data_IF_152007204524
#
_entry.id   IF_152007204524
#
_cell.length_a   1.000
_cell.length_b   1.000
_cell.length_c   1.000
_cell.angle_alpha   90.00
_cell.angle_beta   90.00
_cell.angle_gamma   90.00
#
_symmetry.space_group_name_H-M   'P 1'
#
loop_
_entity.id
_entity.type
_entity.pdbx_description
1 polymer ?
#
# COMPACT_ATOMS: atom_id res chain seq x y z
N UNK A 1 -12.38 -35.17 6.08
CA UNK A 1 -11.30 -35.25 5.58
C UNK A 1 -10.84 -33.34 6.12
N UNK A 2 -10.22 -32.59 7.16
CA UNK A 2 -10.01 -31.12 7.32
C UNK A 2 -8.94 -30.87 6.18
N UNK A 3 -9.69 -30.39 5.22
CA UNK A 3 -8.62 -29.26 4.26
C UNK A 3 -7.68 -28.67 5.23
N UNK A 4 -6.19 -29.15 5.63
CA UNK A 4 -5.20 -27.94 6.01
C UNK A 4 -5.31 -27.00 5.22
N UNK A 5 -6.22 -25.82 5.41
CA UNK A 5 -5.86 -24.83 4.74
C UNK A 5 -3.80 -24.52 4.45
N UNK A 6 -3.53 -24.53 3.65
CA UNK A 6 -2.00 -23.42 3.82
C UNK A 6 -2.08 -22.09 3.93
N UNK A 7 -1.65 -21.51 5.10
CA UNK A 7 -1.52 -19.99 5.62
C UNK A 7 -0.19 -19.66 5.30
N UNK A 8 -0.68 -18.10 4.92
CA UNK A 8 0.99 -17.46 4.47
C UNK A 8 1.66 -16.83 5.53
N UNK A 9 2.85 -17.03 5.51
CA UNK A 9 3.57 -16.62 6.62
C UNK A 9 3.24 -14.99 6.81
N UNK A 10 3.08 -14.44 8.46
CA UNK A 10 2.77 -13.46 8.08
C UNK A 10 4.46 -12.72 9.12
N UNK A 11 4.29 -11.63 8.94
CA UNK A 11 5.37 -10.90 9.86
C UNK A 11 5.00 -10.00 10.67
N UNK A 12 5.30 -10.41 12.35
CA UNK A 12 4.76 -9.07 13.23
C UNK A 12 5.43 -8.25 13.96
N UNK A 13 4.49 -7.20 14.25
CA UNK A 13 5.37 -5.67 14.51
C UNK A 13 4.55 -5.93 15.38
N UNK A 14 5.15 -5.01 16.89
CA UNK A 14 4.45 -5.26 18.41
C UNK A 14 4.59 -4.54 18.87
N UNK A 15 4.54 -3.08 19.79
CA UNK A 15 4.75 -2.00 20.35
C UNK A 15 3.74 -2.46 22.20
N UNK A 16 4.00 -1.60 23.12
CA UNK A 16 3.34 -1.79 23.68
C UNK A 16 1.63 -1.25 23.87
N UNK A 17 1.03 -1.14 22.63
CA UNK A 17 -0.30 -1.20 22.82
C UNK A 17 -1.10 -1.67 21.78
N UNK A 18 -0.22 -1.68 20.40
CA UNK A 18 -0.83 -2.48 19.23
C UNK A 18 -0.13 -3.30 18.47
N UNK A 19 -0.79 -4.47 18.19
CA UNK A 19 -0.12 -5.87 16.91
C UNK A 19 -0.40 -5.39 15.62
N UNK A 20 0.98 -5.42 14.66
CA UNK A 20 0.89 -5.29 12.95
C UNK A 20 1.00 -6.80 12.74
N UNK A 21 0.35 -7.02 11.78
CA UNK A 21 0.79 -8.22 10.65
C UNK A 21 0.81 -7.38 9.47
N UNK A 22 1.76 -8.03 8.44
CA UNK A 22 2.52 -8.00 7.49
C UNK A 22 2.22 -9.37 6.74
N UNK A 23 2.16 -9.39 5.39
CA UNK A 23 1.97 -10.20 4.70
C UNK A 23 3.00 -9.97 3.45
N UNK A 24 4.57 -9.94 3.71
CA UNK A 24 5.40 -9.92 2.29
C UNK A 24 4.79 -10.29 1.49
N UNK A 25 4.59 -12.30 1.66
CA UNK A 25 4.21 -13.02 -0.12
C UNK A 25 2.78 -12.72 -0.82
N UNK A 26 2.21 -11.66 0.32
CA UNK A 26 0.97 -11.07 -0.46
C UNK A 26 0.76 -9.85 -0.54
N UNK A 27 1.59 -8.91 -1.53
CA UNK A 27 1.46 -7.79 -2.07
C UNK A 27 2.40 -6.79 -1.39
N UNK A 28 3.31 -7.46 -0.30
CA UNK A 28 3.48 -6.35 0.85
C UNK A 28 2.65 -5.63 1.88
N UNK A 29 1.45 -6.67 1.74
CA UNK A 29 0.54 -6.06 2.36
C UNK A 29 0.13 -5.67 3.68
N UNK A 30 -0.46 -4.68 4.27
CA UNK A 30 -0.61 -4.49 5.84
C UNK A 30 -1.89 -5.93 6.07
N UNK A 31 -1.47 -6.92 6.57
CA UNK A 31 -3.02 -7.95 7.11
C UNK A 31 -3.93 -7.41 8.00
N UNK A 32 -3.21 -7.30 8.95
CA UNK A 32 -4.55 -6.51 10.51
C UNK A 32 -3.75 -5.66 11.23
N UNK A 33 -3.97 -4.47 11.54
CA UNK A 33 -3.61 -3.83 12.96
C UNK A 33 -4.85 -4.24 14.39
N UNK A 34 -4.01 -4.27 15.31
CA UNK A 34 -5.08 -4.41 16.14
C UNK A 34 -4.55 -3.63 17.25
N UNK A 35 -5.28 -3.39 18.68
CA UNK A 35 -5.13 -3.00 19.62
C UNK A 35 -5.06 -4.53 20.51
N UNK A 36 -3.94 -4.26 21.58
CA UNK A 36 -3.50 -5.48 22.67
C UNK A 36 -4.54 -5.74 23.42
N UNK A 37 -4.91 -5.13 24.03
CA UNK A 37 -5.83 -5.04 25.29
C UNK A 37 -7.25 -5.62 25.09
N UNK A 38 -7.87 -5.77 23.84
CA UNK A 38 -8.40 -6.59 24.02
C UNK A 38 -9.02 -6.99 22.49
N UNK A 39 -7.86 -6.98 21.50
CA UNK A 39 -8.15 -7.09 20.11
C UNK A 39 -8.64 -6.24 19.23
N UNK A 40 -9.02 -5.56 19.58
CA UNK A 40 -10.05 -4.90 18.22
C UNK A 40 -9.39 -3.79 17.08
N UNK A 41 -9.71 -4.42 16.17
CA UNK A 41 -9.39 -4.15 14.84
C UNK A 41 -9.40 -2.64 14.76
N UNK A 42 -7.67 -2.01 14.23
CA UNK A 42 -7.60 -0.55 13.94
C UNK A 42 -7.66 -0.31 12.77
N UNK A 43 -7.52 -1.44 11.80
CA UNK A 43 -7.88 -1.65 10.54
C UNK A 43 -8.43 -2.78 9.77
N UNK A 44 -9.17 -2.50 8.66
CA UNK A 44 -9.82 -3.96 8.43
C UNK A 44 -9.19 -4.81 8.70
N UNK A 45 -9.80 -5.85 9.14
CA UNK A 45 -9.44 -7.37 9.61
C UNK A 45 -9.28 -8.53 8.98
N UNK A 46 -7.76 -9.26 8.56
CA UNK A 46 -7.71 -10.44 8.74
C UNK A 46 -7.34 -10.93 10.09
N UNK A 47 -7.53 -11.98 10.71
CA UNK A 47 -7.11 -12.57 11.63
C UNK A 47 -5.61 -12.99 12.00
N UNK A 48 -5.10 -13.90 13.01
CA UNK A 48 -4.08 -13.70 12.62
C UNK A 48 -3.13 -15.12 11.73
N UNK A 49 -3.82 -15.78 10.64
CA UNK A 49 -3.91 -16.33 9.86
C UNK A 49 -4.47 -15.85 8.62
N UNK A 50 -4.32 -15.68 7.34
CA UNK A 50 -4.81 -15.56 6.11
C UNK A 50 -4.46 -16.54 4.93
N UNK A 51 -5.58 -17.16 4.29
CA UNK A 51 -5.55 -18.11 3.25
C UNK A 51 -4.33 -17.86 2.55
N UNK A 52 -3.62 -19.05 1.99
CA UNK A 52 -2.63 -18.61 0.99
C UNK A 52 -2.82 -17.93 -0.50
N UNK A 53 -4.23 -18.07 -0.46
CA UNK A 53 -4.88 -17.92 -1.77
C UNK A 53 -5.66 -16.36 -1.66
N UNK A 54 -5.86 -15.83 -0.63
CA UNK A 54 -6.00 -14.91 -0.60
C UNK A 54 -6.16 -13.29 -1.25
N UNK A 55 -6.58 -12.51 -1.81
CA UNK A 55 -6.04 -11.61 -2.56
C UNK A 55 -5.30 -10.38 -1.69
N UNK A 56 -4.40 -9.78 -1.84
CA UNK A 56 -4.47 -8.30 -0.94
C UNK A 56 -5.59 -7.07 -0.94
N UNK A 57 -6.58 -7.35 -1.77
CA UNK A 57 -7.75 -6.59 -1.59
C UNK A 57 -8.52 -6.47 -0.52
N UNK A 58 -7.91 -7.59 -0.38
CA UNK A 58 -9.22 -8.26 0.94
C UNK A 58 -8.65 -8.23 2.15
N UNK A 59 -7.41 -7.66 2.20
CA UNK A 59 -6.47 -7.42 3.45
C UNK A 59 -6.57 -5.78 3.99
N UNK A 60 -5.67 -5.82 5.20
CA UNK A 60 -6.13 -3.79 5.66
C UNK A 60 -5.57 -3.10 5.03
N UNK A 61 -4.41 -3.09 4.10
CA UNK A 61 -3.46 -1.98 3.28
C UNK A 61 -2.56 -2.93 2.35
N UNK A 62 -2.71 -2.35 1.41
CA UNK A 62 -1.32 -2.66 -0.08
C UNK A 62 -1.03 -1.60 -0.91
N UNK A 63 0.23 -1.68 -1.23
CA UNK A 63 1.05 0.00 -1.55
C UNK A 63 0.28 -0.34 -3.26
N UNK A 64 -0.03 0.72 -4.06
CA UNK A 64 -0.36 1.29 -5.29
C UNK A 64 0.94 1.58 -5.75
N UNK A 65 1.71 0.74 -6.35
CA UNK A 65 2.62 1.51 -6.79
C UNK A 65 2.96 0.72 -8.70
N UNK A 66 3.23 1.48 -9.70
CA UNK A 66 4.02 2.38 -9.60
C UNK A 66 3.12 3.62 -9.75
N UNK A 67 1.69 3.41 -9.77
CA UNK A 67 0.73 4.11 -9.97
C UNK A 67 -0.64 3.85 -8.65
N UNK A 68 -1.01 4.89 -8.56
CA UNK A 68 -2.59 4.71 -7.88
C UNK A 68 -3.57 4.92 -9.19
N UNK A 69 -4.65 4.25 -8.44
CA UNK A 69 -5.96 4.04 -9.07
C UNK A 69 -5.93 3.76 -10.88
N UNK A 70 -6.83 3.74 -11.41
CA UNK A 70 -7.30 3.56 -12.83
C UNK A 70 -6.16 4.18 -13.78
N UNK A 71 -5.84 3.63 -14.76
CA UNK A 71 -5.57 4.51 -16.04
C UNK A 71 -6.46 4.26 -17.19
N UNK A 72 -7.29 4.83 -17.48
CA UNK A 72 -8.51 4.75 -19.05
C UNK A 72 -7.72 4.37 -19.98
N UNK A 73 -8.71 4.41 -20.67
CA UNK A 73 -8.11 3.79 -22.57
C UNK A 73 -6.81 2.94 -22.69
N UNK A 74 -6.74 2.17 -21.48
CA UNK A 74 -5.53 1.11 -22.05
C UNK A 74 -3.77 1.79 -21.87
N UNK A 75 -4.13 2.80 -21.37
CA UNK A 75 -2.41 3.12 -21.40
C UNK A 75 -2.83 4.81 -21.36
N UNK A 76 -1.51 5.89 -21.77
CA UNK A 76 -1.35 6.93 -21.58
C UNK A 76 -0.23 7.71 -22.61
N UNK A 77 -0.05 8.98 -23.11
CA UNK A 77 0.41 9.31 -23.87
C UNK A 77 2.36 9.30 -23.41
N UNK A 78 3.03 9.52 -23.74
CA UNK A 78 4.41 10.09 -23.70
C UNK A 78 5.32 10.33 -24.40
N UNK A 79 6.11 11.26 -24.17
CA UNK A 79 6.86 11.77 -25.17
C UNK A 79 7.63 10.65 -26.07
N UNK A 80 8.01 9.62 -26.16
CA UNK A 80 8.25 8.39 -26.48
C UNK A 80 6.95 7.73 -27.46
N UNK A 81 5.88 8.40 -27.26
CA UNK A 81 4.82 7.66 -27.80
C UNK A 81 3.81 7.29 -26.69
N UNK A 82 2.46 6.04 -27.55
CA UNK A 82 1.72 5.69 -26.70
C UNK A 82 2.11 4.55 -25.69
N UNK A 83 2.18 4.77 -24.45
CA UNK A 83 2.46 3.94 -23.67
C UNK A 83 1.23 2.86 -23.11
N UNK A 84 1.08 1.64 -23.56
CA UNK A 84 0.63 0.62 -23.47
C UNK A 84 0.46 0.03 -22.31
N UNK A 85 -0.92 -0.71 -21.36
CA UNK A 85 -0.57 -0.92 -20.40
C UNK A 85 -2.22 -1.64 -20.37
N UNK A 86 -1.94 -3.14 -20.26
CA UNK A 86 -2.65 -4.32 -20.24
C UNK A 86 -3.60 -4.38 -18.61
N UNK A 87 -4.90 -4.34 -18.38
CA UNK A 87 -5.59 -4.85 -17.34
C UNK A 87 -5.59 -6.11 -16.39
N UNK A 88 -4.60 -5.34 -15.27
CA UNK A 88 -4.16 -6.67 -14.25
C UNK A 88 -4.97 -6.89 -13.85
N UNK A 89 -5.95 -6.86 -13.52
CA UNK A 89 -7.55 -7.66 -12.84
C UNK A 89 -8.58 -8.25 -13.83
N UNK A 90 -9.08 -9.58 -13.10
CA UNK A 90 -10.67 -9.86 -13.76
C UNK A 90 -11.87 -9.17 -13.86
N UNK A 91 -11.48 -8.02 -12.64
CA UNK A 91 -12.60 -7.33 -12.34
C UNK A 91 -13.06 -5.87 -12.85
N UNK A 92 -11.88 -5.36 -13.19
CA UNK A 92 -11.64 -3.87 -14.09
C UNK A 92 -11.24 -4.23 -15.32
N UNK A 93 -12.37 -3.33 -16.53
CA UNK A 93 -11.12 -3.00 -18.10
C UNK A 93 -10.52 -2.40 -17.97
N UNK A 94 -9.71 -2.08 -16.51
CA UNK A 94 -8.66 -0.83 -16.92
C UNK A 94 -7.51 -1.22 -16.26
N UNK A 95 -6.11 -1.48 -16.62
CA UNK A 95 -4.86 -1.35 -15.59
C UNK A 95 -4.89 -0.02 -14.10
N UNK A 96 -5.04 -1.14 -13.04
CA UNK A 96 -5.15 -0.78 -11.69
C UNK A 96 -4.68 -0.73 -10.59
N UNK A 97 -3.98 0.31 -9.44
CA UNK A 97 -3.15 0.41 -8.84
C UNK A 97 -1.76 -0.17 -8.98
N UNK A 98 -1.20 -0.19 -10.27
CA UNK A 98 -0.06 -1.17 -10.46
C UNK A 98 0.12 -2.39 -10.14
N UNK A 99 1.25 -2.38 -10.51
CA UNK A 99 1.88 -3.99 -10.32
C UNK A 99 2.46 -4.25 -9.25
N UNK A 100 3.11 -3.67 -8.23
CA UNK A 100 3.60 -4.40 -6.93
C UNK A 100 2.88 -5.12 -5.79
N UNK A 101 1.15 -4.63 -5.95
CA UNK A 101 0.35 -5.22 -5.21
C UNK A 101 -0.11 -6.58 -5.38
N UNK A 102 0.38 -7.24 -6.40
CA UNK A 102 0.37 -8.43 -6.49
C UNK A 102 1.42 -9.27 -7.03
N UNK A 103 3.11 -9.11 -6.58
CA UNK A 103 3.91 -9.29 -6.19
C UNK A 103 4.45 -10.03 -4.48
N UNK A 104 5.26 -10.76 -4.30
CA UNK A 104 6.02 -11.00 -3.28
C UNK A 104 6.73 -10.20 -3.03
N UNK A 105 6.98 -9.59 -1.90
CA UNK A 105 8.18 -8.71 -1.91
C UNK A 105 8.94 -9.64 -0.56
N UNK A 106 10.61 -9.11 -0.94
CA UNK A 106 11.83 -9.49 -0.13
C UNK A 106 11.45 -8.90 1.32
N UNK A 107 11.71 -9.92 2.15
CA UNK A 107 12.08 -9.35 4.07
C UNK A 107 13.54 -8.88 4.10
N UNK A 108 13.93 -7.51 3.93
CA UNK A 108 15.08 -7.09 3.92
C UNK A 108 15.73 -7.57 5.69
N UNK A 109 14.71 -6.86 6.46
CA UNK A 109 14.75 -6.76 7.77
C UNK A 109 13.81 -6.90 8.26
N UNK A 110 13.60 -7.07 9.76
CA UNK A 110 12.50 -7.36 10.74
C UNK A 110 13.04 -7.25 11.80
N UNK A 111 12.53 -6.70 13.00
CA UNK A 111 12.70 -6.35 14.31
C UNK A 111 11.30 -6.49 15.16
N UNK A 112 10.89 -6.41 16.16
CA UNK A 112 9.92 -6.24 16.90
C UNK A 112 9.22 -4.91 16.86
N UNK A 113 9.92 -3.74 16.34
CA UNK A 113 9.10 -2.66 16.11
C UNK A 113 9.58 -2.37 14.46
N UNK A 114 10.31 -3.01 13.90
CA UNK A 114 10.34 -2.49 12.45
C UNK A 114 10.08 -3.58 11.22
N UNK A 115 9.62 -3.15 10.34
CA UNK A 115 10.19 -3.71 9.12
C UNK A 115 10.55 -3.36 7.76
N UNK A 116 11.39 -3.81 6.95
CA UNK A 116 11.99 -3.46 6.19
C UNK A 116 11.73 -4.44 4.68
N UNK A 117 10.61 -3.96 3.72
CA UNK A 117 10.17 -4.89 2.54
C UNK A 117 10.84 -4.47 1.07
N UNK A 118 11.23 -5.57 0.43
CA UNK A 118 11.72 -4.71 -0.86
C UNK A 118 11.18 -5.78 -2.01
N UNK A 119 10.40 -5.22 -3.59
CA UNK A 119 10.50 -5.48 -4.33
C UNK A 119 11.21 -5.20 -5.85
N UNK A 120 11.37 -5.84 -6.24
CA UNK A 120 12.51 -5.80 -7.68
C UNK A 120 10.85 -5.89 -8.99
N UNK A 121 10.63 -4.76 -9.17
CA UNK A 121 9.71 -5.51 -10.58
C UNK A 121 10.52 -4.78 -11.70
N UNK A 122 9.92 -5.40 -13.02
CA UNK A 122 10.96 -5.72 -14.25
C UNK A 122 9.41 -5.28 -15.11
N UNK A 123 8.14 -5.74 -14.80
CA UNK A 123 6.91 -5.34 -16.05
C UNK A 123 6.02 -4.81 -14.61
N UNK A 124 5.18 -3.93 -15.70
CA UNK A 124 5.10 -2.97 -16.76
C UNK A 124 6.36 -2.09 -16.91
N UNK A 125 6.70 -1.81 -15.49
CA UNK A 125 8.38 -0.82 -15.82
C UNK A 125 9.14 -1.50 -14.88
N UNK A 126 10.43 -1.37 -15.22
CA UNK A 126 11.50 -1.64 -14.14
C UNK A 126 11.80 -0.51 -12.86
N UNK A 127 11.30 -1.39 -11.60
CA UNK A 127 11.85 -0.54 -10.68
C UNK A 127 11.95 -1.30 -9.37
N UNK A 128 12.29 -0.92 -8.36
CA UNK A 128 12.67 -1.22 -7.04
C UNK A 128 11.89 -0.50 -6.41
N UNK A 129 10.77 -0.92 -5.13
CA UNK A 129 9.65 -0.61 -4.54
C UNK A 129 10.15 -1.09 -3.06
N UNK A 130 10.52 -0.12 -1.97
CA UNK A 130 11.04 -0.26 -0.88
C UNK A 130 10.00 0.21 0.37
N UNK A 131 9.50 -0.57 1.54
CA UNK A 131 8.68 -0.33 2.43
C UNK A 131 9.10 -0.32 3.21
N UNK A 132 9.22 0.76 4.32
CA UNK A 132 10.25 0.56 5.67
C UNK A 132 8.61 1.32 6.72
N UNK A 133 8.33 0.50 7.61
CA UNK A 133 7.37 0.21 8.35
C UNK A 133 7.92 0.27 10.24
N UNK A 134 7.37 1.22 10.67
CA UNK A 134 7.65 1.43 12.07
C UNK A 134 6.17 1.34 12.65
N UNK A 135 6.21 0.86 13.89
CA UNK A 135 5.56 0.71 15.09
C UNK A 135 6.13 1.17 16.58
N UNK A 136 5.67 2.07 16.79
CA UNK A 136 6.12 3.24 18.11
C UNK A 136 5.05 3.55 19.02
N UNK A 137 4.38 3.41 20.31
CA UNK A 137 3.36 2.99 21.10
C UNK A 137 2.19 3.59 20.79
N UNK A 138 1.35 3.21 19.72
CA UNK A 138 0.02 3.16 19.16
C UNK A 138 0.11 3.93 17.58
N UNK A 139 1.90 4.68 17.31
CA UNK A 139 1.72 5.01 16.00
C UNK A 139 2.17 3.94 15.03
N UNK A 140 1.64 4.03 13.94
CA UNK A 140 1.96 3.14 12.64
C UNK A 140 2.92 3.96 11.70
N UNK A 141 4.12 4.32 11.26
CA UNK A 141 4.80 4.63 10.64
C UNK A 141 4.86 3.95 9.25
N UNK A 142 4.39 4.10 8.01
CA UNK A 142 5.11 3.76 6.93
C UNK A 142 5.73 4.72 6.18
N UNK A 143 7.01 4.39 5.22
CA UNK A 143 7.61 5.50 3.95
C UNK A 143 7.52 3.97 3.26
N UNK A 144 7.38 4.36 1.73
CA UNK A 144 7.20 3.82 0.54
C UNK A 144 8.15 4.19 -0.37
N UNK A 145 9.18 3.78 -0.79
CA UNK A 145 10.28 4.97 -1.35
C UNK A 145 10.13 4.27 -2.86
N UNK A 146 9.86 4.65 -3.83
CA UNK A 146 9.93 3.75 -5.47
C UNK A 146 11.79 4.38 -5.70
N UNK A 147 12.14 3.26 -6.81
CA UNK A 147 13.00 4.00 -7.46
C UNK A 147 13.05 3.06 -8.70
N UNK A 148 13.16 4.37 -10.05
CA UNK A 148 12.78 3.43 -11.33
C UNK A 148 14.32 3.61 -11.76
N UNK A 149 14.45 2.13 -12.05
CA UNK A 149 15.34 1.85 -12.80
C UNK A 149 15.21 1.59 -14.77
N UNK A 150 15.96 2.32 -15.18
CA UNK A 150 15.79 2.64 -16.86
C UNK A 150 16.79 2.05 -17.33
N UNK A 151 17.24 1.24 -18.61
CA UNK A 151 18.66 0.88 -19.24
C UNK A 151 19.43 1.97 -20.09
N UNK A 152 19.58 3.34 -19.57
CA UNK A 152 20.57 4.11 -19.54
C UNK A 152 20.30 5.51 -19.68
N UNK A 153 19.80 6.41 -18.64
CA UNK A 153 19.83 7.44 -18.90
C UNK A 153 19.30 8.38 -17.04
N UNK A 154 19.87 8.80 -16.94
CA UNK A 154 19.48 9.87 -15.45
C UNK A 154 19.18 11.54 -15.63
N UNK A 155 17.92 12.18 -14.78
CA UNK A 155 17.69 13.14 -14.66
C UNK A 155 17.47 13.38 -13.51
N UNK A 156 17.79 14.55 -12.59
CA UNK A 156 17.47 14.95 -11.09
C UNK A 156 16.32 15.52 -10.59
N UNK A 157 15.74 15.76 -9.71
CA UNK A 157 14.67 16.77 -9.08
C UNK A 157 14.35 15.64 -7.54
N UNK A 158 13.61 17.39 -6.77
CA UNK A 158 13.37 16.75 -5.62
C UNK A 158 11.94 16.15 -5.42
N UNK A 159 11.96 15.34 -4.36
CA UNK A 159 10.09 15.26 -4.03
C UNK A 159 10.12 15.57 -2.43
N UNK A 160 8.81 16.30 -2.48
CA UNK A 160 7.93 16.48 -1.71
C UNK A 160 6.41 15.60 -1.27
N UNK A 161 5.77 15.81 0.13
CA UNK A 161 4.78 14.68 0.97
C UNK A 161 3.70 15.53 0.04
N UNK A 162 3.09 14.22 -0.32
CA UNK A 162 1.26 13.92 -0.70
C UNK A 162 0.55 15.13 0.49
N UNK A 163 -0.74 15.94 -0.23
CA UNK A 163 -1.73 16.39 0.53
C UNK A 163 -2.89 15.62 0.23
N UNK A 164 -2.82 14.71 -0.67
CA UNK A 164 -4.49 13.26 -0.82
C UNK A 164 -4.67 12.62 -0.45
N UNK A 165 -5.44 12.07 -0.23
CA UNK A 165 -6.18 10.86 0.19
C UNK A 165 -7.21 10.32 -0.58
N UNK A 166 -7.37 9.01 -0.49
CA UNK A 166 -9.31 8.24 -0.72
C UNK A 166 -9.65 7.98 0.12
N UNK A 167 -10.44 8.45 0.72
CA UNK A 167 -11.98 7.30 1.69
C UNK A 167 -12.68 6.03 0.19
N UNK A 168 -11.86 5.15 1.01
CA UNK A 168 -13.16 4.07 -0.09
C UNK A 168 -14.15 3.51 0.83
N UNK A 169 -15.34 3.95 1.79
CA UNK A 169 -16.50 3.25 2.54
C UNK A 169 -17.26 1.91 1.42
N UNK A 170 -17.19 0.69 1.51
CA UNK A 170 -17.94 -0.06 0.79
C UNK A 170 -19.48 0.01 1.22
N UNK A 171 -20.34 -0.41 0.64
CA UNK A 171 -21.68 0.28 1.01
C UNK A 171 -21.98 -1.01 2.20
N UNK A 172 -22.05 -2.11 2.52
CA UNK A 172 -21.74 -2.72 3.42
C UNK A 172 -20.92 -3.09 4.14
N UNK A 173 -19.96 -2.02 4.46
CA UNK A 173 -18.75 -2.66 5.42
C UNK A 173 -18.78 -1.94 6.89
N UNK A 174 -18.19 -2.12 7.96
CA UNK A 174 -18.37 -1.63 8.90
C UNK A 174 -16.88 -0.60 9.37
N UNK A 175 -16.39 -0.90 7.59
CA UNK A 175 -15.01 -0.35 8.14
C UNK A 175 -14.90 0.60 6.78
N UNK A 176 -13.77 1.51 6.98
CA UNK A 176 -13.32 2.44 5.75
C UNK A 176 -11.67 1.92 5.22
N UNK A 177 -11.89 2.20 3.93
CA UNK A 177 -10.08 2.19 3.26
C UNK A 177 -9.84 3.70 3.35
N UNK A 178 -8.59 3.78 3.99
CA UNK A 178 -7.47 5.33 3.83
C UNK A 178 -6.54 4.68 3.25
N UNK A 179 -6.26 5.91 2.09
CA UNK A 179 -5.60 5.59 0.73
C UNK A 179 -4.84 6.76 0.63
N UNK A 180 -3.47 7.05 1.21
CA UNK A 180 -2.59 7.95 0.89
C UNK A 180 -2.73 8.05 -0.46
N UNK A 181 -2.46 8.57 -0.98
CA UNK A 181 -2.16 8.66 -3.09
C UNK A 181 -1.18 10.14 -3.09
N UNK A 182 -0.94 10.16 -4.35
CA UNK A 182 0.11 10.65 -4.54
C UNK A 182 -0.60 12.11 -5.92
N UNK A 183 -1.44 11.03 -6.42
CA UNK A 183 -2.36 11.71 -7.78
C UNK A 183 -4.10 11.54 -7.56
N UNK A 184 -4.80 12.03 -8.21
CA UNK A 184 -5.92 12.06 -8.32
C UNK A 184 -6.52 10.66 -9.52
N UNK A 185 -7.53 9.97 -9.44
CA UNK A 185 -7.79 9.55 -10.15
C UNK A 185 -7.68 9.64 -11.63
N UNK A 186 -7.12 9.03 -12.89
CA UNK A 186 -7.22 9.00 -13.71
C UNK A 186 -5.82 10.17 -14.25
N UNK A 187 -5.24 10.91 -13.24
CA UNK A 187 -4.11 11.76 -13.43
C UNK A 187 -3.22 11.73 -14.76
N UNK A 188 -3.00 10.19 -15.88
CA UNK A 188 -2.11 10.32 -16.61
C UNK A 188 -2.81 10.99 -17.77
N UNK A 189 -4.52 11.63 -17.50
CA UNK A 189 -5.03 12.01 -18.84
C UNK A 189 -5.76 13.44 -18.62
N UNK A 190 -5.66 13.76 -17.22
CA UNK A 190 -5.55 15.48 -16.76
C UNK A 190 -5.09 16.53 -17.17
N UNK A 191 -4.99 17.62 -17.71
CA UNK A 191 -4.18 18.70 -17.67
C UNK A 191 -3.03 19.00 -16.93
N UNK A 192 -2.19 18.63 -17.27
CA UNK A 192 -0.69 19.39 -16.17
C UNK A 192 -0.55 17.93 -15.43
N UNK A 193 -0.90 17.19 -15.46
CA UNK A 193 -0.34 15.40 -14.44
C UNK A 193 -0.19 16.17 -12.92
N UNK A 194 -1.63 16.25 -13.27
CA UNK A 194 -1.31 17.00 -10.96
C UNK A 194 -0.76 15.38 -10.40
N UNK A 195 -0.26 15.59 -9.66
CA UNK A 195 0.53 14.92 -8.39
C UNK A 195 1.51 13.77 -9.13
N UNK A 196 1.50 13.50 -10.40
CA UNK A 196 2.50 12.61 -11.43
C UNK A 196 3.60 13.32 -11.14
N UNK A 197 4.85 12.58 -10.79
CA UNK A 197 6.17 12.69 -11.52
C UNK A 197 6.80 12.03 -12.23
N UNK A 198 7.44 12.35 -13.46
CA UNK A 198 8.41 11.75 -14.17
C UNK A 198 9.41 11.38 -13.39
N UNK A 199 10.04 10.33 -13.47
CA UNK A 199 11.30 9.57 -12.87
C UNK A 199 12.23 9.41 -14.10
N UNK A 200 13.64 9.30 -14.08
CA UNK A 200 14.26 8.57 -14.69
C UNK A 200 14.94 7.66 -14.60
N UNK A 201 16.04 6.99 -15.04
CA UNK A 201 16.89 6.11 -13.97
C UNK A 201 17.47 6.35 -12.78
N UNK A 202 17.56 5.88 -11.69
CA UNK A 202 18.44 6.42 -10.33
C UNK A 202 17.03 7.00 -9.94
N UNK A 203 16.18 7.90 -10.36
CA UNK A 203 14.99 8.87 -9.40
C UNK A 203 14.40 7.70 -8.62
N UNK A 204 14.17 8.83 -7.09
CA UNK A 204 13.41 8.39 -6.65
C UNK A 204 12.20 8.96 -6.27
N UNK A 205 10.85 8.63 -6.04
CA UNK A 205 9.64 9.30 -4.94
C UNK A 205 9.68 8.43 -3.86
N UNK A 206 9.02 9.22 -2.77
CA UNK A 206 8.75 8.67 -1.63
C UNK A 206 7.28 9.35 -1.12
N UNK A 207 6.82 8.47 -0.68
CA UNK A 207 5.30 8.69 0.22
C UNK A 207 5.66 7.91 1.58
N UNK A 208 5.20 9.31 2.38
CA UNK A 208 5.06 8.61 4.05
C UNK A 208 3.77 9.35 4.49
N UNK A 209 3.32 8.58 5.27
CA UNK A 209 2.26 8.33 5.78
C UNK A 209 1.83 7.86 7.87
N UNK A 210 1.15 8.32 8.43
CA UNK A 210 1.12 8.18 9.72
C UNK A 210 -0.04 7.83 9.98
N UNK A 211 -0.19 6.85 11.13
CA UNK A 211 -1.87 6.17 11.39
C UNK A 211 -1.53 6.66 13.12
N UNK A 212 -1.76 7.33 14.23
CA UNK A 212 -1.40 6.98 15.61
C UNK A 212 -2.94 7.02 15.86
N UNK A 213 -3.20 5.44 16.80
CA UNK A 213 -4.23 5.16 17.60
C UNK A 213 -4.20 5.95 18.80
N UNK A 214 -5.22 6.35 19.47
CA UNK A 214 -5.73 7.68 20.61
C UNK A 214 -6.74 6.29 21.49
N UNK A 215 -6.65 7.05 22.06
CA UNK A 215 -8.30 6.54 22.73
C UNK A 215 -8.66 7.81 23.08
N UNK A 216 -9.98 8.08 22.67
CA UNK A 216 -11.15 9.24 23.08
C UNK A 216 -11.68 8.75 24.65
N UNK A 217 -11.68 9.38 25.51
CA UNK A 217 -12.47 9.27 26.47
C UNK A 217 -13.55 9.30 26.91
N UNK A 218 -14.27 7.93 27.19
CA UNK A 218 -15.49 7.69 27.08
C UNK A 218 -16.49 8.97 27.38
N UNK A 219 -17.52 9.72 26.38
CA UNK A 219 -18.53 10.80 26.68
C UNK A 219 -18.78 9.97 27.91
N UNK A 220 -19.04 10.82 28.83
CA UNK A 220 -20.09 10.49 29.95
C UNK A 220 -21.00 11.39 29.67
N UNK A 221 -21.79 10.38 29.14
CA UNK A 221 -23.51 10.68 28.89
C UNK A 221 -24.27 11.04 30.38
N UNK A 222 -24.34 12.64 30.40
CA UNK A 222 -24.88 12.93 32.19
C UNK A 222 -26.46 12.95 31.35
N UNK A 223 -26.74 11.98 32.33
CA UNK A 223 -28.47 11.60 31.91
C UNK A 223 -29.24 12.92 32.67
N UNK A 224 -30.30 13.42 32.13
CA UNK A 224 -30.96 14.14 32.40
C UNK A 224 -31.94 13.61 32.63
#
# INVERSE_FOLDING_TARGET
MTHDVLQAPLLVLRDGLTRLALAPSLGGAIASWRRLRDGLPLLRGGGDAIASDASPRTLAQYPLVPWSNRIGQGGYPTPQGWQALAPNTSHDPYPIHGSAWQQAWEVVSHSERHAHLRLACATPFAYVAEQHITLDEGCLDCRLVVTHHDHGYALAGRPTGCGLYLLYCPADGDFFCFEPVSHPIDAHHLPGHPGLRWLTSGQQAALRWQLRYRETPAHHTTGV
#
